data_IF_957865794842
#
_entry.id   IF_957865794842
#
_cell.length_a   1.000
_cell.length_b   1.000
_cell.length_c   1.000
_cell.angle_alpha   90.00
_cell.angle_beta   90.00
_cell.angle_gamma   90.00
#
_symmetry.space_group_name_H-M   'P 1'
#
loop_
_entity.id
_entity.type
_entity.pdbx_description
1 polymer ?
#
# COMPACT_ATOMS: atom_id res chain seq x y z
N UNK A 1 33.06 -1.76 9.86
CA UNK A 1 32.06 -2.91 10.33
C UNK A 1 32.14 -4.07 8.72
N UNK A 2 32.58 -5.16 8.85
CA UNK A 2 32.69 -5.76 7.48
C UNK A 2 30.82 -6.66 8.10
N UNK A 3 29.87 -5.47 7.67
CA UNK A 3 28.63 -6.81 7.89
C UNK A 3 28.58 -7.31 6.14
N UNK A 4 28.22 -8.54 6.48
CA UNK A 4 28.10 -9.90 5.28
C UNK A 4 26.65 -10.30 5.14
N UNK A 5 26.03 -9.56 5.61
CA UNK A 5 24.58 -9.89 5.63
C UNK A 5 23.69 -9.17 4.12
N UNK A 6 23.68 -9.87 3.04
CA UNK A 6 22.56 -9.13 2.24
C UNK A 6 21.39 -8.74 2.62
N UNK A 7 20.87 -7.71 2.22
CA UNK A 7 19.65 -6.79 2.32
C UNK A 7 18.34 -7.95 2.30
N UNK A 8 18.44 -9.02 1.74
CA UNK A 8 17.70 -9.89 1.14
C UNK A 8 17.34 -11.39 1.76
N UNK A 9 16.77 -11.18 3.12
CA UNK A 9 16.20 -12.17 3.74
C UNK A 9 14.77 -12.12 3.56
N UNK A 10 14.66 -13.52 2.45
CA UNK A 10 13.19 -13.32 1.94
C UNK A 10 11.87 -13.86 3.02
N UNK A 11 11.64 -12.07 3.31
CA UNK A 11 9.69 -11.92 3.79
C UNK A 11 9.36 -13.17 3.67
N UNK A 12 8.81 -14.05 4.57
CA UNK A 12 7.88 -14.98 4.36
C UNK A 12 6.47 -14.61 4.34
N UNK A 13 5.59 -14.62 3.02
CA UNK A 13 4.59 -14.04 2.84
C UNK A 13 3.84 -14.29 3.75
N UNK A 14 3.37 -13.30 4.39
CA UNK A 14 2.53 -13.83 6.06
C UNK A 14 1.01 -13.96 5.49
N UNK A 15 0.86 -15.57 4.47
CA UNK A 15 -0.28 -15.81 4.30
C UNK A 15 -1.04 -16.63 5.33
N UNK A 16 -0.85 -17.19 6.38
CA UNK A 16 -1.42 -17.95 7.60
C UNK A 16 -1.47 -19.51 7.45
N UNK A 17 -0.57 -19.31 6.08
CA UNK A 17 -0.78 -21.14 5.22
C UNK A 17 -1.80 -20.94 3.82
N UNK A 18 -2.94 -19.74 3.92
CA UNK A 18 -3.40 -20.11 3.12
C UNK A 18 -2.88 -19.74 1.54
N UNK A 19 -3.75 -20.29 0.43
CA UNK A 19 -3.42 -20.76 -0.91
C UNK A 19 -2.74 -19.09 -1.04
N UNK A 20 -1.95 -18.40 -2.57
CA UNK A 20 -1.86 -17.83 -2.77
C UNK A 20 -2.72 -17.17 -3.67
N UNK A 21 -3.63 -17.93 -4.41
CA UNK A 21 -4.68 -17.59 -4.79
C UNK A 21 -5.33 -17.22 -4.09
N UNK A 22 -6.32 -17.58 -3.29
CA UNK A 22 -7.18 -17.09 -2.16
C UNK A 22 -6.98 -15.13 -2.26
N UNK A 23 -5.56 -14.90 -1.83
CA UNK A 23 -5.48 -13.56 -1.83
C UNK A 23 -5.70 -12.88 -2.96
N UNK A 24 -5.09 -13.42 -4.10
CA UNK A 24 -5.76 -12.93 -5.75
C UNK A 24 -7.01 -12.71 -5.82
N UNK A 25 -8.13 -13.34 -5.10
CA UNK A 25 -9.28 -13.94 -5.73
C UNK A 25 -9.65 -12.86 -4.64
N UNK A 26 -9.15 -12.38 -3.30
CA UNK A 26 -9.91 -11.67 -2.41
C UNK A 26 -9.60 -10.35 -2.86
N UNK A 27 -8.14 -9.85 -3.43
CA UNK A 27 -7.94 -8.92 -4.03
C UNK A 27 -8.69 -7.78 -5.28
N UNK A 28 -9.40 -8.75 -5.90
CA UNK A 28 -10.56 -8.81 -6.97
C UNK A 28 -11.54 -8.37 -6.42
N UNK A 29 -12.34 -8.90 -5.43
CA UNK A 29 -13.26 -8.78 -4.85
C UNK A 29 -13.08 -7.75 -3.97
N UNK A 30 -12.35 -7.42 -2.96
CA UNK A 30 -12.53 -6.23 -2.05
C UNK A 30 -12.41 -5.14 -3.62
N UNK A 31 -11.28 -4.86 -4.26
CA UNK A 31 -11.38 -4.03 -4.57
C UNK A 31 -12.34 -3.59 -5.75
N UNK A 32 -13.33 -4.40 -6.14
CA UNK A 32 -14.25 -4.25 -7.29
C UNK A 32 -15.55 -3.62 -6.02
N UNK A 33 -15.55 -3.57 -4.93
CA UNK A 33 -16.59 -2.94 -3.89
C UNK A 33 -15.89 -1.76 -3.52
N UNK A 34 -14.71 -1.49 -3.34
CA UNK A 34 -13.87 -0.47 -3.12
C UNK A 34 -13.94 0.88 -4.30
N UNK A 35 -14.01 0.31 -5.41
CA UNK A 35 -14.18 1.21 -6.26
C UNK A 35 -15.56 1.24 -6.83
N UNK A 36 -16.31 0.60 -6.66
CA UNK A 36 -17.78 1.23 -6.65
C UNK A 36 -18.11 2.44 -5.96
N UNK A 37 -17.72 2.25 -4.60
CA UNK A 37 -18.03 3.45 -3.95
C UNK A 37 -17.01 4.43 -3.98
N UNK A 38 -15.64 4.34 -4.72
CA UNK A 38 -14.93 5.46 -4.98
C UNK A 38 -15.53 6.36 -6.60
N UNK A 39 -16.61 5.40 -7.36
CA UNK A 39 -16.64 5.88 -8.78
C UNK A 39 -18.02 6.83 -8.34
N UNK A 40 -18.79 6.07 -7.63
CA UNK A 40 -20.00 6.96 -7.01
C UNK A 40 -19.43 8.29 -6.22
N UNK A 41 -18.59 8.59 -5.69
CA UNK A 41 -17.73 9.20 -4.98
C UNK A 41 -17.91 10.42 -5.48
N UNK A 42 -16.71 10.32 -6.32
CA UNK A 42 -16.86 11.10 -7.54
C UNK A 42 -17.56 11.56 -8.63
N UNK A 43 -18.22 10.65 -9.08
CA UNK A 43 -19.41 11.45 -10.16
C UNK A 43 -20.55 11.99 -8.69
N UNK A 44 -21.03 11.66 -7.80
CA UNK A 44 -21.82 11.85 -6.95
C UNK A 44 -21.41 13.59 -6.46
N UNK A 45 -20.15 13.55 -6.16
CA UNK A 45 -20.23 14.90 -5.39
C UNK A 45 -19.60 15.87 -6.77
N UNK A 46 -19.46 15.59 -7.92
CA UNK A 46 -19.12 16.20 -9.16
C UNK A 46 -20.55 16.85 -9.45
N UNK A 47 -21.71 16.00 -9.63
CA UNK A 47 -23.28 15.71 -10.00
C UNK A 47 -23.92 16.83 -9.18
N UNK A 48 -23.55 17.14 -7.92
CA UNK A 48 -23.98 17.21 -6.55
C UNK A 48 -23.96 18.90 -6.78
N UNK A 49 -22.80 19.83 -7.29
CA UNK A 49 -21.94 20.84 -7.57
C UNK A 49 -22.60 21.03 -8.78
N UNK A 50 -22.57 20.44 -9.97
CA UNK A 50 -23.04 20.76 -11.10
C UNK A 50 -24.26 21.29 -11.06
N UNK A 51 -24.85 20.32 -10.52
CA UNK A 51 -26.80 20.21 -10.75
C UNK A 51 -27.06 21.88 -9.56
N UNK A 52 -26.48 22.15 -8.69
CA UNK A 52 -26.35 23.27 -7.86
C UNK A 52 -26.07 24.64 -8.93
N UNK A 53 -25.06 24.58 -9.08
CA UNK A 53 -24.82 25.54 -10.50
C UNK A 53 -25.66 25.72 -11.46
N UNK A 54 -26.40 24.81 -11.93
CA UNK A 54 -27.88 24.78 -13.04
C UNK A 54 -28.87 24.99 -12.68
N UNK A 55 -29.52 24.95 -11.16
CA UNK A 55 -30.28 25.46 -10.43
C UNK A 55 -30.53 26.96 -10.17
N UNK A 56 -29.09 27.67 -10.64
CA UNK A 56 -28.93 29.17 -10.69
C UNK A 56 -29.10 29.46 -11.48
N UNK A 57 -28.65 28.70 -12.82
CA UNK A 57 -28.56 29.04 -14.45
C UNK A 57 -30.03 28.81 -14.98
N UNK A 58 -30.69 27.70 -14.27
CA UNK A 58 -31.67 27.21 -15.03
C UNK A 58 -33.23 28.17 -14.19
N UNK A 59 -33.12 28.57 -12.62
CA UNK A 59 -33.95 29.11 -11.52
C UNK A 59 -34.86 28.40 -11.34
N UNK A 60 -34.56 26.62 -11.52
CA UNK A 60 -35.49 25.91 -11.81
C UNK A 60 -35.09 24.97 -9.72
N UNK A 61 -35.99 25.05 -9.16
CA UNK A 61 -35.56 24.16 -7.84
C UNK A 61 -35.66 22.53 -7.54
N UNK A 62 -36.12 22.38 -8.43
CA UNK A 62 -35.84 20.51 -8.77
C UNK A 62 -34.40 20.32 -9.06
N UNK A 63 -33.79 21.24 -9.57
CA UNK A 63 -32.00 21.13 -9.70
C UNK A 63 -31.01 21.13 -8.20
N UNK A 64 -32.06 21.79 -7.83
CA UNK A 64 -31.34 22.64 -6.25
C UNK A 64 -31.87 21.38 -5.11
N UNK A 65 -32.89 20.69 -5.31
CA UNK A 65 -33.63 19.08 -4.54
C UNK A 65 -32.39 17.99 -5.14
N UNK A 66 -32.42 17.93 -6.30
CA UNK A 66 -31.50 16.87 -6.90
C UNK A 66 -30.32 17.07 -6.64
N UNK A 67 -29.50 17.45 -6.29
CA UNK A 67 -28.35 18.62 -6.29
C UNK A 67 -28.15 18.40 -4.86
N UNK A 68 -28.97 18.44 -3.94
CA UNK A 68 -29.04 18.37 -2.59
C UNK A 68 -29.07 16.95 -2.23
N UNK A 69 -30.02 15.85 -2.50
CA UNK A 69 -29.98 14.57 -2.69
C UNK A 69 -28.84 13.90 -3.19
N UNK A 70 -28.07 14.43 -4.29
CA UNK A 70 -26.63 13.70 -4.33
C UNK A 70 -25.72 14.33 -3.66
N UNK A 71 -25.80 14.87 -2.80
CA UNK A 71 -24.78 15.10 -1.32
C UNK A 71 -24.70 13.51 -0.13
N UNK A 72 -26.08 12.97 -0.24
CA UNK A 72 -26.24 12.04 0.07
C UNK A 72 -25.03 10.88 -0.14
N UNK A 73 -25.58 10.48 -1.51
CA UNK A 73 -24.69 9.42 -2.05
C UNK A 73 -22.66 9.72 -2.16
N UNK A 74 -22.86 11.19 -1.80
CA UNK A 74 -21.33 11.35 -2.12
C UNK A 74 -20.58 11.16 -0.23
N UNK A 75 -21.48 11.32 0.84
CA UNK A 75 -21.05 11.21 2.28
C UNK A 75 -21.15 9.51 1.70
N UNK A 76 -22.21 8.86 1.59
CA UNK A 76 -22.26 7.28 2.14
C UNK A 76 -21.10 6.86 1.29
N UNK A 77 -20.86 6.91 0.41
CA UNK A 77 -19.03 6.56 -0.43
C UNK A 77 -17.99 7.31 0.11
N UNK A 78 -18.59 7.93 0.60
CA UNK A 78 -16.92 8.51 1.30
C UNK A 78 -16.51 7.75 2.56
N UNK A 79 -17.83 7.21 3.08
CA UNK A 79 -17.38 6.18 4.06
C UNK A 79 -17.18 5.05 4.20
N UNK A 80 -18.11 4.32 2.96
CA UNK A 80 -17.87 3.07 2.85
C UNK A 80 -16.74 2.94 1.69
N UNK A 81 -16.41 3.84 1.21
CA UNK A 81 -14.63 3.87 0.41
C UNK A 81 -13.49 3.99 1.41
N UNK A 82 -14.38 4.94 2.36
CA UNK A 82 -12.68 4.85 3.43
C UNK A 82 -12.09 3.49 3.93
N UNK A 83 -13.42 2.71 4.16
CA UNK A 83 -13.78 1.50 4.82
C UNK A 83 -13.15 0.77 4.06
N UNK A 84 -13.35 0.45 3.04
CA UNK A 84 -13.14 -0.59 1.93
C UNK A 84 -12.32 -0.19 1.50
N UNK A 85 -11.14 0.77 1.36
CA UNK A 85 -10.23 1.43 0.55
C UNK A 85 -8.91 0.68 1.63
N UNK A 86 -9.09 0.25 2.76
CA UNK A 86 -7.54 -0.65 3.42
C UNK A 86 -7.59 -1.57 3.34
N UNK A 87 -8.75 -2.29 2.90
CA UNK A 87 -8.55 -3.75 2.42
C UNK A 87 -8.02 -4.02 0.85
N UNK A 88 -7.76 -3.38 0.13
CA UNK A 88 -7.11 -3.66 -1.11
C UNK A 88 -5.84 -3.74 -1.14
N UNK A 89 -5.62 -2.14 0.09
CA UNK A 89 -4.11 -2.05 0.08
C UNK A 89 -3.38 -3.10 1.31
N UNK A 90 -4.17 -3.78 2.30
CA UNK A 90 -3.66 -4.70 2.55
C UNK A 90 -3.15 -6.05 1.77
N UNK A 91 -4.40 -6.22 1.26
CA UNK A 91 -3.63 -7.44 0.09
C UNK A 91 -2.79 -7.47 -0.44
N UNK A 92 -2.31 -6.14 -0.95
CA UNK A 92 -1.47 -6.03 -2.15
C UNK A 92 -0.25 -5.61 -1.05
N UNK A 93 -0.18 -5.23 0.06
CA UNK A 93 0.59 -5.10 0.81
C UNK A 93 1.36 -6.32 1.02
N UNK A 94 0.71 -7.18 1.53
CA UNK A 94 0.76 -8.42 2.12
C UNK A 94 1.17 -9.53 0.93
N UNK A 95 0.57 -9.34 -0.67
CA UNK A 95 1.72 -10.06 -1.37
C UNK A 95 2.61 -9.36 -2.30
N UNK A 96 2.93 -8.43 -2.26
CA UNK A 96 3.95 -7.38 -2.67
C UNK A 96 4.61 -6.70 -2.41
N UNK A 97 5.43 -6.76 -0.91
CA UNK A 97 5.37 -5.96 0.27
C UNK A 97 6.55 -5.16 -0.50
N UNK A 98 7.90 -5.74 -0.90
CA UNK A 98 8.85 -5.10 -1.42
C UNK A 98 8.64 -4.67 -2.49
N UNK A 99 7.93 -4.54 -3.33
CA UNK A 99 7.56 -3.78 -4.49
C UNK A 99 6.56 -2.51 -3.94
N UNK A 100 5.73 -2.73 -3.72
CA UNK A 100 4.98 -1.52 -2.44
C UNK A 100 5.56 -0.56 -1.99
N UNK A 101 6.22 -1.01 -1.03
CA UNK A 101 6.63 -0.39 0.14
C UNK A 101 8.12 0.69 -0.89
N UNK A 102 8.60 0.07 -1.98
CA UNK A 102 9.47 0.81 -2.71
C UNK A 102 8.83 1.54 -3.28
N UNK A 103 7.96 1.72 -4.05
CA UNK A 103 6.89 2.67 -5.10
C UNK A 103 7.12 3.77 -3.91
N UNK A 104 6.36 3.30 -2.64
CA UNK A 104 5.88 3.89 -1.48
C UNK A 104 6.93 5.08 -1.14
N UNK A 105 8.20 4.32 -0.94
CA UNK A 105 9.39 5.29 -1.04
C UNK A 105 9.73 6.69 -1.80
N UNK A 106 9.95 6.05 -3.08
CA UNK A 106 10.05 6.67 -4.00
C UNK A 106 9.47 7.95 -4.68
N UNK A 107 7.83 7.92 -3.80
CA UNK A 107 6.83 8.83 -4.43
C UNK A 107 6.55 10.05 -2.98
N UNK A 108 7.37 9.55 -1.60
CA UNK A 108 7.44 10.16 -0.74
C UNK A 108 7.52 11.32 -0.47
N UNK A 109 6.80 12.96 -0.19
CA UNK A 109 6.05 12.63 1.01
C UNK A 109 4.73 12.54 0.09
N UNK A 110 4.92 12.83 -0.98
CA UNK A 110 3.14 13.30 -1.46
C UNK A 110 2.02 12.07 -1.80
N UNK A 111 2.37 10.67 -1.20
CA UNK A 111 1.26 9.56 -1.08
C UNK A 111 0.39 9.79 0.58
N UNK A 112 1.37 11.04 1.41
CA UNK A 112 0.56 11.53 2.55
C UNK A 112 -0.47 12.20 2.33
N UNK A 113 -0.68 12.38 0.84
CA UNK A 113 -2.22 13.54 0.61
C UNK A 113 -2.99 12.32 0.01
N UNK A 114 -3.10 11.38 -0.11
CA UNK A 114 -4.37 10.47 0.32
C UNK A 114 -4.27 10.42 2.15
N UNK A 115 -4.00 10.93 2.90
CA UNK A 115 -4.28 11.03 4.09
C UNK A 115 -5.01 12.22 4.80
N UNK A 116 -4.10 13.45 4.23
CA UNK A 116 -4.90 14.99 4.64
C UNK A 116 -5.61 15.51 3.43
N UNK A 117 -4.87 14.98 2.13
CA UNK A 117 -5.96 15.44 1.22
C UNK A 117 -7.53 14.80 1.21
N UNK A 118 -7.81 13.53 1.57
CA UNK A 118 -9.33 12.86 2.15
C UNK A 118 -9.71 13.71 3.38
N UNK A 119 -9.14 14.25 4.34
CA UNK A 119 -9.16 14.59 5.62
C UNK A 119 -10.18 15.70 5.24
N UNK A 120 -9.05 16.80 4.20
CA UNK A 120 -9.91 18.05 3.70
C UNK A 120 -10.87 17.80 2.84
N UNK A 121 -10.78 16.92 1.87
CA UNK A 121 -12.01 16.96 0.84
C UNK A 121 -13.23 16.70 2.16
N UNK A 122 -13.31 15.65 2.48
CA UNK A 122 -13.99 15.23 3.48
C UNK A 122 -14.76 15.98 4.75
N UNK A 123 -13.71 16.86 5.06
CA UNK A 123 -14.41 17.99 6.12
C UNK A 123 -15.29 19.51 5.03
N UNK A 124 -14.50 19.79 3.98
CA UNK A 124 -15.24 20.49 2.75
C UNK A 124 -16.26 19.75 2.38
N UNK A 125 -17.10 18.33 1.99
CA UNK A 125 -18.09 18.03 1.50
C UNK A 125 -19.25 17.52 2.62
N UNK A 126 -18.84 17.87 3.81
CA UNK A 126 -19.29 17.99 5.03
C UNK A 126 -19.95 19.33 5.09
N UNK A 127 -19.21 20.22 5.15
CA UNK A 127 -19.56 21.25 5.42
C UNK A 127 -20.18 22.36 4.21
N UNK A 128 -20.48 21.63 2.78
CA UNK A 128 -20.87 21.76 1.69
C UNK A 128 -22.43 21.28 2.09
N UNK A 129 -22.49 20.10 2.93
CA UNK A 129 -23.94 19.25 2.65
C UNK A 129 -24.69 19.75 3.98
N UNK A 130 -23.91 20.20 4.85
CA UNK A 130 -24.82 20.49 6.41
C UNK A 130 -24.95 22.20 6.54
N UNK A 131 -24.68 23.17 5.02
CA UNK A 131 -24.39 24.59 5.21
C UNK A 131 -25.07 25.00 4.11
N UNK A 132 -25.81 23.91 3.75
CA UNK A 132 -26.98 23.34 2.35
C UNK A 132 -27.81 24.93 2.85
N UNK A 133 -28.58 24.62 3.96
CA UNK A 133 -29.75 25.27 4.39
C UNK A 133 -29.36 26.61 5.37
N UNK A 134 -28.44 26.64 5.52
CA UNK A 134 -27.65 27.54 6.49
C UNK A 134 -27.35 28.66 5.37
N UNK A 135 -26.76 28.47 4.03
CA UNK A 135 -26.06 29.09 2.88
C UNK A 135 -27.08 29.67 2.06
N UNK A 136 -28.26 29.26 2.15
CA UNK A 136 -29.36 29.02 1.17
C UNK A 136 -29.18 31.15 0.25
N UNK A 137 -28.80 32.08 1.43
CA UNK A 137 -29.16 33.41 0.63
C UNK A 137 -27.66 33.30 0.03
N UNK A 138 -26.78 32.81 0.41
CA UNK A 138 -25.41 32.71 -0.04
C UNK A 138 -24.67 31.88 -0.95
N UNK A 139 -25.69 31.35 -2.12
CA UNK A 139 -25.49 30.50 -3.01
C UNK A 139 -23.90 30.46 -3.42
N UNK A 140 -23.66 31.35 -3.70
CA UNK A 140 -22.45 31.24 -4.88
C UNK A 140 -20.64 30.96 -3.68
N UNK A 141 -21.15 31.52 -2.50
CA UNK A 141 -20.12 31.07 -1.39
C UNK A 141 -20.44 29.30 -1.26
N UNK A 142 -21.42 28.85 -0.91
CA UNK A 142 -22.18 27.85 -0.70
C UNK A 142 -21.14 26.83 -2.40
N UNK A 143 -21.54 27.33 -3.46
CA UNK A 143 -21.05 26.65 -4.57
C UNK A 143 -19.70 26.23 -4.48
N UNK A 144 -19.11 27.26 -4.37
CA UNK A 144 -17.83 27.79 -3.90
C UNK A 144 -16.84 26.48 -2.89
N UNK A 145 -17.32 26.07 -1.38
CA UNK A 145 -17.33 25.35 -1.06
C UNK A 145 -17.22 23.73 -1.73
N UNK A 146 -18.32 23.45 -2.31
CA UNK A 146 -19.12 22.22 -3.33
C UNK A 146 -17.69 22.29 -4.49
N UNK A 147 -17.50 23.34 -4.81
CA UNK A 147 -16.51 22.99 -6.21
C UNK A 147 -14.98 22.63 -5.60
N UNK A 148 -14.59 23.18 -4.24
CA UNK A 148 -13.75 23.26 -3.73
C UNK A 148 -12.91 21.53 -3.09
N UNK A 149 -14.54 21.11 -2.57
CA UNK A 149 -14.92 19.81 -2.47
C UNK A 149 -14.80 18.71 -3.80
N UNK A 150 -14.54 19.25 -4.61
CA UNK A 150 -14.57 18.18 -5.59
C UNK A 150 -13.43 18.00 -6.64
N UNK A 151 -12.78 19.64 -6.47
CA UNK A 151 -11.18 19.84 -6.65
C UNK A 151 -10.07 18.94 -5.70
N UNK A 152 -10.52 18.81 -4.26
CA UNK A 152 -10.09 17.92 -3.58
C UNK A 152 -9.90 16.67 -3.91
N UNK A 153 -11.19 16.20 -3.77
CA UNK A 153 -11.34 14.66 -4.43
C UNK A 153 -10.81 13.79 -5.85
N UNK A 154 -10.63 15.39 -6.82
CA UNK A 154 -9.73 15.01 -8.18
C UNK A 154 -8.49 14.26 -8.12
N UNK A 155 -7.72 15.29 -7.19
CA UNK A 155 -6.10 15.20 -6.66
C UNK A 155 -5.87 14.20 -6.17
N UNK A 156 -6.84 13.15 -5.26
CA UNK A 156 -6.54 11.55 -4.76
C UNK A 156 -5.98 10.78 -6.02
N UNK A 157 -6.85 10.70 -6.91
CA UNK A 157 -6.86 9.50 -8.04
C UNK A 157 -5.41 9.38 -8.92
N UNK A 158 -5.12 10.68 -8.96
CA UNK A 158 -3.54 10.94 -9.19
C UNK A 158 -2.25 10.19 -8.46
N UNK A 159 -2.40 10.93 -7.31
CA UNK A 159 -1.30 10.04 -6.44
C UNK A 159 -1.68 8.79 -6.32
N UNK A 160 -2.69 7.68 -5.95
CA UNK A 160 -2.97 6.44 -6.13
C UNK A 160 -2.65 5.87 -7.23
N UNK A 161 -2.74 6.47 -8.28
CA UNK A 161 -2.77 6.16 -9.81
C UNK A 161 -1.30 5.83 -10.23
N UNK A 162 -0.42 6.86 -9.61
CA UNK A 162 1.27 6.82 -9.80
C UNK A 162 1.86 6.02 -9.04
N UNK A 163 1.29 5.80 -7.59
CA UNK A 163 1.82 4.81 -6.32
C UNK A 163 1.57 3.17 -7.48
N UNK A 164 0.37 3.15 -7.61
CA UNK A 164 -0.12 2.06 -9.02
C UNK A 164 0.83 1.26 -9.32
N UNK A 165 1.23 2.52 -10.60
CA UNK A 165 2.01 2.23 -11.33
C UNK A 165 2.94 1.48 -11.41
N UNK A 166 4.17 2.84 -10.83
CA UNK A 166 5.27 2.66 -10.46
C UNK A 166 5.13 1.04 -9.33
N UNK A 167 4.28 0.67 -8.79
CA UNK A 167 4.81 -0.78 -7.75
C UNK A 167 4.69 -2.06 -9.16
N UNK A 168 3.51 -1.78 -9.85
CA UNK A 168 3.78 -2.80 -10.84
C UNK A 168 4.59 -2.40 -11.85
N UNK A 169 5.92 -1.62 -12.18
CA UNK A 169 6.84 -1.32 -13.22
C UNK A 169 8.05 -1.65 -12.39
N UNK A 170 8.33 -2.44 -11.93
CA UNK A 170 9.55 -2.39 -10.98
C UNK A 170 11.03 -2.08 -12.12
N UNK A 171 11.14 -2.38 -13.15
CA UNK A 171 12.31 -1.89 -13.72
C UNK A 171 12.38 -0.45 -14.21
N UNK A 172 11.29 0.52 -13.50
CA UNK A 172 11.22 1.79 -13.02
C UNK A 172 11.73 2.34 -11.87
N UNK A 173 12.02 1.31 -11.28
CA UNK A 173 12.85 2.14 -10.20
C UNK A 173 14.11 2.54 -10.15
N UNK A 174 14.81 2.34 -10.99
CA UNK A 174 15.92 3.11 -11.40
C UNK A 174 15.88 4.45 -11.56
N UNK A 175 14.79 4.66 -12.61
CA UNK A 175 14.83 5.56 -13.61
C UNK A 175 13.85 6.84 -12.80
N UNK A 176 13.07 6.51 -11.77
CA UNK A 176 12.09 7.26 -11.63
C UNK A 176 12.68 7.51 -10.01
N UNK A 177 12.69 8.86 -9.70
CA UNK A 177 13.36 9.68 -8.86
C UNK A 177 12.09 10.45 -7.85
N UNK A 178 11.06 10.53 -8.41
CA UNK A 178 10.01 11.50 -8.20
C UNK A 178 8.76 11.06 -8.48
N UNK A 179 7.05 11.64 -7.89
CA UNK A 179 6.07 11.29 -7.92
C UNK A 179 5.61 12.24 -9.73
N UNK A 180 6.04 13.39 -10.43
CA UNK A 180 6.08 13.87 -11.29
C UNK A 180 6.56 13.06 -12.81
N UNK A 181 7.57 12.43 -12.34
CA UNK A 181 8.12 11.77 -13.75
C UNK A 181 6.83 10.58 -13.70
N UNK A 182 6.50 9.79 -12.44
CA UNK A 182 5.95 8.34 -12.78
C UNK A 182 4.11 9.06 -13.23
N UNK A 183 3.59 10.31 -12.93
CA UNK A 183 2.47 10.64 -12.63
C UNK A 183 2.06 11.36 -14.32
N UNK A 184 3.35 11.64 -15.03
CA UNK A 184 2.96 12.30 -16.29
C UNK A 184 3.41 11.26 -17.38
N UNK A 185 3.44 9.98 -17.21
CA UNK A 185 3.54 8.98 -18.06
C UNK A 185 2.88 8.86 -18.85
N UNK A 186 2.38 8.47 -19.90
CA UNK A 186 1.28 7.72 -20.56
C UNK A 186 0.43 6.74 -19.87
N UNK A 187 1.15 6.27 -19.34
CA UNK A 187 0.01 4.62 -18.41
C UNK A 187 -0.32 5.50 -17.70
N UNK A 188 -0.04 6.12 -16.62
CA UNK A 188 -0.75 7.31 -15.73
C UNK A 188 -1.83 7.91 -16.56
N UNK A 189 -1.44 8.48 -17.03
CA UNK A 189 -2.45 9.24 -18.39
C UNK A 189 -3.96 8.76 -18.42
N UNK A 190 -3.45 7.63 -19.34
CA UNK A 190 -4.34 6.53 -20.21
C UNK A 190 -5.43 5.77 -19.14
N UNK A 191 -4.40 5.05 -17.56
CA UNK A 191 -5.26 4.56 -16.53
C UNK A 191 -6.18 5.69 -15.75
N UNK A 192 -5.41 7.28 -15.39
CA UNK A 192 -6.77 8.01 -14.56
C UNK A 192 -8.14 8.48 -15.96
N UNK A 193 -7.87 8.38 -17.32
CA UNK A 193 -8.70 8.83 -18.42
C UNK A 193 -9.72 7.89 -17.86
N UNK A 194 -8.85 6.30 -17.83
CA UNK A 194 -10.01 4.94 -17.83
C UNK A 194 -10.60 4.74 -16.51
N UNK A 195 -10.25 5.98 -15.68
CA UNK A 195 -10.70 6.10 -14.20
C UNK A 195 -11.98 6.86 -14.07
N UNK A 196 -11.89 7.50 -14.88
CA UNK A 196 -12.82 8.93 -14.81
C UNK A 196 -13.72 8.81 -15.86
N UNK A 197 -13.39 8.49 -17.00
CA UNK A 197 -14.89 7.89 -17.74
C UNK A 197 -15.54 6.82 -17.13
N UNK A 198 -14.84 5.99 -16.34
CA UNK A 198 -15.71 4.26 -15.70
C UNK A 198 -16.59 5.26 -14.78
N UNK A 199 -15.92 6.04 -14.04
CA UNK A 199 -16.45 6.66 -12.51
C UNK A 199 -17.82 7.50 -12.88
N UNK A 200 -17.79 8.78 -13.79
CA UNK A 200 -18.77 9.19 -14.64
C UNK A 200 -19.94 8.15 -15.38
N UNK A 201 -19.15 7.29 -15.87
CA UNK A 201 -20.48 6.72 -16.73
C UNK A 201 -20.64 6.02 -15.86
N UNK A 202 -20.49 4.88 -14.37
CA UNK A 202 -21.24 4.01 -13.48
C UNK A 202 -21.77 4.52 -12.63
N UNK A 203 -21.79 6.02 -12.56
CA UNK A 203 -23.03 7.32 -11.51
C UNK A 203 -23.59 7.47 -12.50
N UNK A 204 -23.56 7.38 -14.03
CA UNK A 204 -24.56 8.28 -14.86
C UNK A 204 -25.80 6.65 -14.89
N UNK A 205 -25.39 5.53 -14.78
CA UNK A 205 -26.73 3.72 -14.63
C UNK A 205 -26.90 4.26 -13.29
N UNK A 206 -26.33 4.37 -12.32
CA UNK A 206 -26.73 5.05 -10.85
C UNK A 206 -27.99 5.52 -10.81
N UNK A 207 -27.51 6.65 -10.77
CA UNK A 207 -28.57 8.33 -11.34
C UNK A 207 -29.85 7.38 -11.85
N UNK A 208 -29.41 6.73 -13.26
CA UNK A 208 -30.74 6.05 -13.71
C UNK A 208 -31.51 4.92 -13.01
N UNK A 209 -31.05 4.21 -12.63
CA UNK A 209 -31.49 3.22 -11.29
C UNK A 209 -31.92 4.18 -9.83
N UNK A 210 -31.86 4.83 -9.55
CA UNK A 210 -32.21 5.95 -8.26
C UNK A 210 -33.59 6.36 -8.64
N UNK A 211 -33.33 7.22 -9.77
CA UNK A 211 -34.41 8.11 -10.63
C UNK A 211 -35.81 7.20 -10.84
N UNK A 212 -35.89 6.25 -11.51
CA UNK A 212 -36.78 4.71 -11.19
C UNK A 212 -37.10 4.61 -9.99
N UNK A 213 -36.71 4.68 -9.08
CA UNK A 213 -36.60 4.28 -7.56
C UNK A 213 -37.48 5.59 -6.86
N UNK A 214 -36.91 6.63 -7.48
CA UNK A 214 -37.37 7.99 -7.00
C UNK A 214 -39.21 8.43 -7.71
N UNK A 215 -39.13 7.80 -8.66
CA UNK A 215 -40.62 8.39 -9.40
C UNK A 215 -41.29 7.06 -9.07
N UNK A 216 -41.36 5.74 -8.21
CA UNK A 216 -41.96 5.26 -7.73
C UNK A 216 -42.07 5.42 -6.08
N UNK A 217 -41.51 6.21 -6.02
CA UNK A 217 -42.14 6.79 -4.43
C UNK A 217 -42.72 8.14 -4.51
N UNK A 218 -43.08 8.70 -5.59
CA UNK A 218 -43.58 9.96 -5.61
C UNK A 218 -42.84 11.45 -5.98
N UNK A 219 -41.48 11.18 -6.36
CA UNK A 219 -40.96 12.16 -6.09
C UNK A 219 -40.22 12.12 -7.36
N UNK A 220 -41.51 12.23 -8.72
CA UNK A 220 -41.52 12.17 -10.13
C UNK A 220 -40.47 13.13 -11.04
N UNK A 221 -40.08 14.19 -10.96
CA UNK A 221 -39.74 15.28 -11.76
C UNK A 221 -38.25 15.19 -10.94
N UNK A 222 -37.77 14.97 -9.74
CA UNK A 222 -36.28 14.78 -9.51
C UNK A 222 -35.87 13.74 -10.04
N UNK A 223 -36.52 12.60 -10.26
CA UNK A 223 -36.49 11.20 -10.61
C UNK A 223 -36.39 11.07 -12.17
N UNK A 224 -36.94 12.00 -12.54
CA UNK A 224 -37.13 12.43 -14.30
C UNK A 224 -35.67 13.35 -14.70
N UNK A 225 -35.43 14.16 -13.69
CA UNK A 225 -34.10 14.94 -13.84
C UNK A 225 -32.67 13.84 -13.85
N UNK A 226 -32.92 13.19 -12.40
CA UNK A 226 -31.89 11.44 -12.43
C UNK A 226 -31.54 10.64 -13.62
N UNK A 227 -32.76 10.62 -13.91
CA UNK A 227 -32.78 9.48 -15.32
C UNK A 227 -32.48 10.09 -16.87
N UNK A 228 -32.78 11.54 -16.72
CA UNK A 228 -31.93 12.21 -17.95
C UNK A 228 -31.13 12.63 -17.77
N UNK A 229 -30.21 13.25 -17.31
CA UNK A 229 -29.04 13.53 -16.45
C UNK A 229 -28.14 12.23 -16.28
N UNK A 230 -28.30 11.41 -16.01
CA UNK A 230 -27.87 9.50 -15.70
C UNK A 230 -27.66 9.16 -17.26
N UNK A 231 -28.69 9.40 -18.09
CA UNK A 231 -28.53 8.83 -19.26
C UNK A 231 -27.05 9.64 -20.14
N UNK A 232 -27.07 11.13 -20.33
CA UNK A 232 -25.91 12.15 -20.65
C UNK A 232 -25.02 11.75 -20.27
N UNK A 233 -24.80 11.43 -19.24
CA UNK A 233 -23.39 10.67 -18.29
C UNK A 233 -23.01 9.50 -19.04
N UNK A 234 -23.74 9.09 -18.86
CA UNK A 234 -23.37 7.79 -19.15
C UNK A 234 -23.24 7.65 -21.27
N UNK A 235 -23.45 7.90 -21.66
CA UNK A 235 -23.84 8.11 -23.37
C UNK A 235 -22.65 9.07 -23.63
N UNK A 236 -21.79 10.03 -22.64
CA UNK A 236 -20.75 10.93 -23.40
C UNK A 236 -19.42 10.38 -22.96
N UNK A 237 -19.59 9.81 -21.94
CA UNK A 237 -18.28 8.97 -21.13
C UNK A 237 -18.05 7.27 -21.93
N UNK A 238 -19.15 6.57 -22.33
CA UNK A 238 -18.77 5.50 -22.48
C UNK A 238 -18.25 4.89 -23.79
N UNK A 239 -18.48 5.93 -25.36
CA UNK A 239 -17.73 5.56 -26.41
C UNK A 239 -16.25 5.74 -26.20
N UNK A 240 -15.93 6.74 -25.32
CA UNK A 240 -13.93 6.42 -25.70
C UNK A 240 -13.82 5.84 -24.31
N UNK A 241 -14.65 5.60 -23.06
CA UNK A 241 -14.23 4.64 -22.45
C UNK A 241 -14.44 3.22 -23.64
N UNK A 242 -14.92 2.72 -23.88
CA UNK A 242 -14.83 1.62 -25.29
C UNK A 242 -13.60 1.21 -25.83
N UNK A 243 -13.02 2.37 -26.47
CA UNK A 243 -11.92 2.80 -27.28
C UNK A 243 -10.80 2.43 -26.08
N UNK A 244 -10.42 3.08 -24.89
CA UNK A 244 -9.51 3.68 -24.20
C UNK A 244 -9.26 1.81 -22.93
N UNK A 245 -10.54 0.90 -22.94
CA UNK A 245 -10.15 0.27 -22.06
C UNK A 245 -9.74 -1.38 -23.06
N UNK A 246 -9.67 -1.60 -24.27
CA UNK A 246 -8.17 -2.61 -25.20
C UNK A 246 -7.36 -1.83 -25.57
N UNK A 247 -7.29 -0.55 -25.02
CA UNK A 247 -5.29 -0.23 -25.42
C UNK A 247 -4.55 -0.20 -23.96
N UNK A 248 -5.31 0.11 -23.03
CA UNK A 248 -4.52 -0.06 -21.44
C UNK A 248 -3.57 -1.04 -21.92
N UNK A 249 -3.85 -2.53 -21.58
CA UNK A 249 -2.67 -3.33 -21.67
C UNK A 249 -1.59 -3.01 -22.76
N UNK A 250 -1.33 -2.10 -23.69
CA UNK A 250 -0.37 -1.93 -24.57
C UNK A 250 0.14 -0.59 -24.42
N UNK A 251 -0.24 -0.12 -23.35
CA UNK A 251 0.18 1.45 -22.67
C UNK A 251 1.27 0.93 -22.04
N UNK A 252 1.32 -0.23 -21.41
CA UNK A 252 2.71 -0.84 -20.33
C UNK A 252 3.92 -0.67 -21.23
N UNK A 253 4.69 -1.29 -20.11
CA UNK A 253 6.30 -1.23 -20.93
C UNK A 253 6.09 -2.97 -21.93
N UNK A 254 6.79 -2.72 -23.10
CA UNK A 254 6.77 -4.34 -23.65
C UNK A 254 7.24 -5.15 -23.15
N UNK A 255 7.90 -5.48 -22.09
CA UNK A 255 7.80 -6.55 -21.27
C UNK A 255 6.37 -6.92 -20.75
N UNK A 256 5.88 -6.19 -19.79
CA UNK A 256 4.25 -6.26 -19.62
C UNK A 256 3.43 -6.48 -20.39
N UNK A 257 3.62 -5.99 -21.70
CA UNK A 257 2.60 -5.76 -22.89
C UNK A 257 2.81 -7.51 -23.58
N UNK A 258 3.72 -7.88 -23.43
CA UNK A 258 4.23 -9.00 -24.19
C UNK A 258 4.06 -9.92 -23.65
N UNK A 259 4.43 -10.30 -22.26
CA UNK A 259 3.77 -11.06 -20.99
C UNK A 259 2.43 -11.38 -20.99
N UNK A 260 1.76 -10.28 -21.02
CA UNK A 260 0.42 -10.17 -20.65
C UNK A 260 -0.62 -10.94 -22.12
N UNK A 261 -0.07 -10.71 -23.02
CA UNK A 261 -0.37 -11.46 -24.82
C UNK A 261 -0.41 -12.74 -24.66
N UNK A 262 0.35 -13.45 -23.94
CA UNK A 262 0.60 -15.03 -23.38
C UNK A 262 -0.31 -15.62 -22.26
N UNK A 263 -1.23 -14.43 -22.20
CA UNK A 263 -2.21 -15.33 -21.07
C UNK A 263 -3.47 -14.41 -21.21
N UNK A 264 -4.81 -15.53 -21.13
CA UNK A 264 -5.80 -15.50 -21.54
C UNK A 264 -6.90 -13.71 -20.59
N UNK A 265 -5.65 -13.36 -20.05
CA UNK A 265 -6.10 -11.75 -19.12
C UNK A 265 -6.19 -10.58 -20.36
N UNK A 266 -5.50 -11.20 -21.15
CA UNK A 266 -5.33 -9.91 -22.90
C UNK A 266 -6.85 -10.00 -23.40
N UNK A 267 -7.71 -10.43 -23.19
CA UNK A 267 -9.19 -10.94 -23.89
C UNK A 267 -9.80 -9.96 -23.16
N UNK A 268 -9.98 -9.75 -21.86
CA UNK A 268 -10.97 -9.38 -20.76
C UNK A 268 -11.41 -8.18 -21.34
N UNK A 269 -10.02 -6.92 -21.44
CA UNK A 269 -10.85 -5.88 -21.72
C UNK A 269 -11.81 -5.69 -23.03
N UNK A 270 -11.48 -6.52 -23.55
CA UNK A 270 -12.15 -6.59 -25.42
C UNK A 270 -13.65 -7.10 -25.00
N UNK A 271 -13.70 -7.91 -24.03
CA UNK A 271 -15.25 -8.61 -23.79
C UNK A 271 -16.07 -7.50 -23.10
N UNK A 272 -15.00 -7.31 -22.26
CA UNK A 272 -15.54 -5.93 -21.07
C UNK A 272 -16.22 -4.63 -22.14
N UNK A 273 -15.34 -4.45 -23.20
CA UNK A 273 -15.96 -3.16 -24.03
C UNK A 273 -16.90 -3.62 -24.85
N UNK A 274 -16.96 -4.65 -25.22
CA UNK A 274 -18.52 -5.40 -25.88
C UNK A 274 -19.63 -5.42 -24.83
N UNK A 275 -19.30 -5.85 -23.60
CA UNK A 275 -20.63 -5.37 -22.66
C UNK A 275 -20.98 -4.24 -22.30
N UNK A 276 -19.96 -3.29 -22.64
CA UNK A 276 -20.20 -1.87 -22.41
C UNK A 276 -21.09 -1.07 -23.87
N UNK A 277 -20.41 -1.79 -25.35
CA UNK A 277 -21.53 -1.56 -26.49
C UNK A 277 -23.42 -2.25 -26.65
N UNK A 278 -22.91 -2.94 -25.87
CA UNK A 278 -24.78 -3.63 -25.55
C UNK A 278 -25.38 -2.88 -24.43
N UNK A 279 -24.37 -2.09 -23.31
CA UNK A 279 -25.26 -1.14 -22.23
C UNK A 279 -25.53 -0.07 -23.14
N UNK A 280 -24.28 0.90 -24.03
CA UNK A 280 -24.54 1.54 -24.68
C UNK A 280 -25.96 2.13 -25.79
N UNK A 281 -25.61 0.64 -26.72
CA UNK A 281 -26.68 0.75 -27.61
C UNK A 281 -28.23 0.76 -26.54
N UNK A 282 -28.08 0.08 -25.67
CA UNK A 282 -29.37 -0.59 -24.87
C UNK A 282 -29.53 1.00 -24.54
N UNK A 283 -28.73 1.80 -23.19
CA UNK A 283 -29.65 2.90 -22.98
C UNK A 283 -29.93 4.05 -24.35
N UNK A 284 -29.13 4.12 -25.53
CA UNK A 284 -29.25 4.68 -26.40
C UNK A 284 -30.68 4.78 -27.31
N UNK A 285 -31.18 3.31 -27.13
CA UNK A 285 -32.43 3.30 -27.41
C UNK A 285 -33.58 3.81 -26.71
N UNK A 286 -33.23 3.82 -25.51
CA UNK A 286 -34.66 4.21 -24.46
C UNK A 286 -33.68 5.84 -24.52
N UNK A 287 -33.10 6.53 -24.92
CA UNK A 287 -32.88 8.16 -24.78
C UNK A 287 -34.21 9.01 -24.84
N UNK A 288 -35.12 9.06 -24.98
CA UNK A 288 -36.08 9.87 -25.43
C UNK A 288 -37.03 9.40 -23.90
N UNK A 289 -37.06 8.06 -23.72
CA UNK A 289 -38.21 7.75 -22.73
C UNK A 289 -37.88 8.49 -21.15
N UNK A 290 -38.62 9.02 -21.02
CA UNK A 290 -38.66 10.14 -19.65
C UNK A 290 -39.08 8.90 -18.34
N UNK A 291 -39.43 8.03 -18.34
CA UNK A 291 -39.33 6.78 -17.48
C UNK A 291 -38.84 5.66 -17.55
N UNK A 292 -37.98 5.17 -17.06
CA UNK A 292 -37.21 4.10 -17.45
C UNK A 292 -37.81 3.03 -15.84
N UNK A 293 -38.30 1.28 -16.41
CA UNK A 293 -38.31 0.34 -15.66
C UNK A 293 -37.57 0.12 -14.76
N UNK A 294 -37.74 0.00 -13.27
CA UNK A 294 -36.55 -0.86 -12.28
C UNK A 294 -35.60 -2.08 -13.25
N UNK A 295 -35.89 -2.55 -13.35
CA UNK A 295 -35.85 -3.87 -14.44
C UNK A 295 -34.99 -3.22 -15.34
N UNK A 296 -35.19 -2.74 -16.24
CA UNK A 296 -34.50 -2.35 -17.15
C UNK A 296 -33.25 -1.78 -16.78
N UNK A 297 -33.26 -0.63 -15.72
CA UNK A 297 -32.34 0.01 -15.10
C UNK A 297 -31.01 -1.24 -14.04
N UNK A 298 -31.93 -1.97 -13.65
CA UNK A 298 -31.09 -2.79 -13.30
C UNK A 298 -30.23 -4.22 -13.87
N UNK A 299 -30.52 -4.37 -15.69
CA UNK A 299 -30.07 -4.68 -16.78
C UNK A 299 -28.83 -4.10 -16.86
N UNK A 300 -28.51 -3.07 -17.33
CA UNK A 300 -27.23 -2.20 -17.45
C UNK A 300 -26.24 -2.31 -16.67
N UNK A 301 -27.26 -1.71 -14.66
CA UNK A 301 -26.35 -1.95 -13.93
C UNK A 301 -25.45 -3.33 -14.11
N UNK A 302 -25.92 -4.34 -14.07
CA UNK A 302 -25.12 -5.57 -13.80
C UNK A 302 -24.52 -5.65 -15.09
N UNK A 303 -24.62 -5.39 -16.27
CA UNK A 303 -23.63 -5.47 -17.21
C UNK A 303 -22.27 -4.31 -17.10
N UNK A 304 -22.62 -3.22 -16.74
CA UNK A 304 -21.32 -2.14 -16.21
C UNK A 304 -20.30 -2.78 -15.28
N UNK A 305 -21.29 -3.35 -14.24
CA UNK A 305 -20.62 -4.08 -12.85
C UNK A 305 -20.05 -5.20 -13.11
N UNK A 306 -20.61 -5.88 -14.20
CA UNK A 306 -19.69 -7.14 -15.06
C UNK A 306 -18.86 -6.85 -15.72
N UNK A 307 -18.59 -5.69 -16.21
CA UNK A 307 -17.42 -4.91 -17.16
C UNK A 307 -16.47 -4.47 -16.25
N UNK A 308 -16.65 -3.56 -15.62
CA UNK A 308 -16.08 -3.61 -14.35
C UNK A 308 -15.09 -4.54 -13.45
N UNK A 309 -15.92 -5.61 -12.91
CA UNK A 309 -14.95 -6.96 -12.72
C UNK A 309 -14.05 -7.63 -13.52
N UNK A 310 -14.37 -7.69 -15.22
CA UNK A 310 -13.60 -7.96 -15.89
C UNK A 310 -12.25 -7.23 -15.86
N UNK A 311 -12.50 -5.72 -15.41
CA UNK A 311 -11.37 -4.63 -15.90
C UNK A 311 -10.49 -5.18 -14.73
N UNK A 312 -11.19 -5.30 -13.39
CA UNK A 312 -10.21 -5.48 -12.45
C UNK A 312 -9.50 -6.82 -12.15
N UNK A 313 -10.12 -7.83 -13.02
CA UNK A 313 -9.56 -9.37 -13.23
C UNK A 313 -8.49 -9.06 -14.26
N UNK A 314 -8.30 -7.67 -15.39
CA UNK A 314 -7.28 -7.60 -16.23
C UNK A 314 -6.01 -6.79 -15.42
N UNK A 315 -6.93 -5.90 -14.54
CA UNK A 315 -5.52 -5.82 -13.32
C UNK A 315 -4.94 -6.33 -12.65
N UNK A 316 -5.05 -7.65 -12.07
CA UNK A 316 -4.40 -8.53 -11.43
C UNK A 316 -3.83 -9.29 -12.54
N UNK A 317 -4.16 -9.63 -13.79
CA UNK A 317 -3.58 -10.34 -14.82
C UNK A 317 -2.10 -9.21 -15.17
N UNK A 318 -2.29 -8.18 -14.85
CA UNK A 318 -0.88 -7.54 -15.21
C UNK A 318 -0.52 -7.51 -14.11
N UNK A 319 -0.78 -7.49 -12.85
CA UNK A 319 0.24 -7.79 -12.01
C UNK A 319 1.04 -9.15 -11.77
N UNK A 320 0.45 -9.97 -11.76
CA UNK A 320 1.07 -11.70 -12.26
C UNK A 320 2.15 -11.77 -13.24
N UNK A 321 1.91 -10.87 -14.63
CA UNK A 321 3.39 -10.78 -15.15
C UNK A 321 3.63 -10.13 -14.86
N UNK A 322 4.02 -8.59 -13.95
CA UNK A 322 4.91 -7.79 -13.34
C UNK A 322 6.03 -8.12 -12.57
N UNK A 323 5.76 -9.31 -11.92
CA UNK A 323 6.02 -9.66 -10.94
C UNK A 323 6.48 -10.97 -10.93
N UNK A 324 6.75 -11.96 -12.19
CA UNK A 324 6.62 -13.17 -12.42
C UNK A 324 8.14 -12.98 -11.98
N UNK A 325 8.65 -12.88 -13.51
CA UNK A 325 10.50 -12.72 -13.94
C UNK A 325 11.07 -11.68 -12.07
N UNK A 326 10.65 -10.93 -11.71
CA UNK A 326 11.35 -10.14 -10.55
C UNK A 326 11.02 -11.09 -9.36
N UNK A 327 10.00 -11.97 -9.31
CA UNK A 327 10.38 -12.73 -8.23
C UNK A 327 10.65 -13.90 -8.33
N UNK A 328 10.94 -14.42 -9.40
CA UNK A 328 11.68 -15.85 -9.55
C UNK A 328 13.66 -15.20 -9.52
N UNK A 329 13.54 -14.32 -10.07
CA UNK A 329 15.15 -13.39 -9.57
C UNK A 329 15.42 -13.78 -8.32
N UNK A 330 14.91 -12.82 -7.83
CA UNK A 330 14.51 -12.74 -6.03
C UNK A 330 14.75 -14.22 -5.56
N UNK A 331 13.73 -14.60 -5.82
CA UNK A 331 14.37 -16.61 -5.12
C UNK A 331 15.37 -17.24 -5.67
N UNK A 332 15.83 -16.89 -6.97
CA UNK A 332 16.95 -17.88 -7.25
C UNK A 332 17.89 -16.79 -6.13
N UNK A 333 18.06 -15.74 -6.14
CA UNK A 333 19.39 -15.09 -5.25
C UNK A 333 18.93 -15.57 -4.35
N UNK A 334 18.52 -15.64 -3.65
CA UNK A 334 17.69 -15.85 -1.79
C UNK A 334 18.20 -17.81 -1.92
N UNK A 335 17.92 -18.77 -2.97
CA UNK A 335 18.42 -19.64 -2.71
C UNK A 335 20.10 -19.61 -2.79
N UNK A 336 20.97 -19.10 -3.76
CA UNK A 336 21.95 -19.15 -3.90
C UNK A 336 22.55 -18.45 -2.35
N UNK A 337 21.98 -17.64 -2.18
CA UNK A 337 22.86 -16.67 -1.01
C UNK A 337 22.59 -17.62 0.40
N UNK A 338 21.75 -18.38 0.24
CA UNK A 338 20.80 -19.33 1.68
C UNK A 338 22.14 -20.93 1.13
N UNK A 339 22.20 -21.26 0.27
CA UNK A 339 23.29 -22.06 -0.05
C UNK A 339 24.79 -21.89 0.38
N UNK A 340 25.15 -20.52 0.11
CA UNK A 340 26.28 -19.98 0.34
C UNK A 340 26.94 -19.76 2.21
N UNK A 341 25.84 -19.51 2.16
CA UNK A 341 25.71 -19.30 3.92
C UNK A 341 25.40 -20.67 4.81
N UNK A 342 24.92 -21.88 4.20
CA UNK A 342 25.34 -23.36 4.60
C UNK A 342 26.12 -23.75 4.51
N UNK A 343 26.77 -23.42 3.49
CA UNK A 343 28.31 -24.38 3.29
C UNK A 343 29.42 -23.36 4.15
N UNK A 344 29.77 -21.62 4.43
CA UNK A 344 30.33 -21.09 5.09
C UNK A 344 30.02 -21.76 6.76
N UNK A 345 29.04 -21.87 6.62
CA UNK A 345 28.35 -22.11 8.13
C UNK A 345 28.67 -23.85 8.25
N UNK A 346 28.49 -25.04 7.66
CA UNK A 346 29.39 -26.01 7.73
C UNK A 346 30.84 -25.85 7.79
N UNK A 347 31.32 -25.17 7.13
CA UNK A 347 32.70 -24.55 6.62
C UNK A 347 33.17 -24.00 8.42
N UNK A 348 33.04 -23.44 8.63
CA UNK A 348 32.91 -23.18 10.34
C UNK A 348 32.43 -23.94 11.62
N UNK A 349 31.83 -25.06 10.77
CA UNK A 349 31.43 -25.63 12.29
C UNK A 349 32.41 -27.20 11.79
N UNK A 350 33.02 -27.30 10.92
CA UNK A 350 33.95 -27.86 10.63
C UNK A 350 35.75 -28.02 11.17
N UNK A 351 35.69 -26.32 11.12
CA UNK A 351 36.78 -25.48 11.76
C UNK A 351 36.69 -25.74 13.20
N UNK A 352 35.35 -25.66 14.01
CA UNK A 352 35.56 -25.81 14.94
C UNK A 352 35.47 -27.03 15.89
N UNK A 353 34.81 -27.69 15.07
CA UNK A 353 35.03 -29.41 15.29
C UNK A 353 36.55 -30.13 15.37
N UNK A 354 37.47 -29.37 14.79
CA UNK A 354 38.71 -29.52 14.28
C UNK A 354 40.00 -28.42 15.21
N UNK A 355 39.19 -27.75 16.05
CA UNK A 355 40.18 -26.69 16.38
C UNK A 355 40.64 -27.45 17.38
N UNK A 356 41.93 -27.66 17.68
CA UNK A 356 42.79 -28.00 18.86
C UNK A 356 42.14 -27.89 20.35
N UNK A 357 42.14 -28.77 21.24
CA UNK A 357 41.24 -28.81 22.56
C UNK A 357 41.69 -27.33 23.24
N UNK A 358 41.34 -26.24 23.40
CA UNK A 358 41.99 -25.20 24.07
C UNK A 358 43.12 -25.61 25.62
N UNK A 359 44.12 -25.54 25.59
CA UNK A 359 45.02 -25.69 26.89
C UNK A 359 44.64 -24.50 27.88
N UNK A 360 43.42 -25.10 28.37
CA UNK A 360 42.67 -24.33 29.84
C UNK A 360 43.54 -24.24 30.98
N UNK A 361 45.28 -24.57 30.91
CA UNK A 361 46.14 -24.58 31.44
C UNK A 361 46.42 -23.22 31.46
N UNK A 362 46.75 -22.32 30.28
CA UNK A 362 46.43 -20.91 29.62
C UNK A 362 45.83 -19.83 30.45
N UNK A 363 45.90 -19.32 31.06
CA UNK A 363 44.70 -18.24 31.40
C UNK A 363 44.18 -17.23 30.61
N UNK A 364 44.84 -16.85 29.63
CA UNK A 364 44.60 -15.87 28.25
C UNK A 364 43.42 -17.05 27.65
N UNK A 365 43.68 -18.27 27.40
CA UNK A 365 43.13 -19.14 26.33
C UNK A 365 41.94 -19.95 27.45
N UNK A 366 42.03 -19.59 28.70
CA UNK A 366 40.50 -19.83 29.76
C UNK A 366 39.50 -18.39 29.43
N UNK A 367 40.49 -17.27 29.38
CA UNK A 367 39.65 -16.25 29.93
C UNK A 367 39.22 -15.72 28.35
N UNK A 368 39.38 -16.69 27.23
CA UNK A 368 38.90 -16.29 25.99
C UNK A 368 37.37 -17.30 26.24
N UNK A 369 37.72 -18.54 26.43
CA UNK A 369 36.67 -19.56 26.56
C UNK A 369 35.33 -19.50 27.60
N UNK A 370 35.87 -18.76 28.78
CA UNK A 370 34.80 -18.23 29.23
C UNK A 370 34.25 -17.05 28.78
N UNK A 371 34.52 -16.59 27.29
CA UNK A 371 34.16 -15.32 27.06
C UNK A 371 34.24 -13.87 27.66
N UNK A 372 35.41 -13.87 28.55
CA UNK A 372 35.65 -12.51 29.20
C UNK A 372 36.10 -11.25 28.37
N UNK A 373 36.80 -11.78 27.22
CA UNK A 373 36.86 -10.91 26.22
C UNK A 373 35.90 -10.31 25.41
N UNK A 374 34.65 -11.00 25.36
CA UNK A 374 33.40 -9.80 25.06
C UNK A 374 33.32 -8.99 25.65
N UNK A 375 33.57 -8.65 26.85
CA UNK A 375 33.68 -7.45 27.83
C UNK A 375 34.76 -6.24 28.14
N UNK A 376 36.09 -7.50 28.09
CA UNK A 376 36.88 -6.86 28.53
C UNK A 376 38.25 -7.17 27.53
N UNK A 377 39.25 -6.68 27.54
CA UNK A 377 40.02 -6.75 26.96
C UNK A 377 41.68 -6.57 27.61
N UNK A 378 43.19 -6.84 27.32
CA UNK A 378 44.42 -6.78 27.63
C UNK A 378 44.40 -5.06 27.95
N UNK A 379 44.81 -4.55 27.09
CA UNK A 379 45.39 -3.29 26.77
C UNK A 379 44.22 -1.99 27.11
N UNK A 380 42.80 -2.39 26.26
CA UNK A 380 41.60 -1.45 26.21
C UNK A 380 40.44 -1.45 27.06
N UNK A 381 39.99 -0.23 27.42
CA UNK A 381 38.68 -0.66 27.83
C UNK A 381 37.69 -0.73 26.72
N UNK A 382 36.56 -1.86 27.16
CA UNK A 382 35.13 -2.65 26.20
C UNK A 382 34.04 -2.04 26.93
N UNK A 383 33.67 -2.61 27.19
CA UNK A 383 32.21 -2.55 27.78
C UNK A 383 32.85 -2.65 29.62
N UNK A 384 33.66 -3.54 29.87
CA UNK A 384 34.25 -3.83 31.37
C UNK A 384 35.75 -2.74 31.34
N UNK A 385 36.55 -2.61 32.59
CA UNK A 385 37.61 -1.73 32.10
C UNK A 385 38.51 -3.17 31.71
N UNK A 386 39.92 -2.18 31.32
CA UNK A 386 40.82 -3.44 30.45
C UNK A 386 41.27 -3.91 31.80
N UNK A 387 42.03 -5.63 31.74
CA UNK A 387 42.85 -6.72 32.73
C UNK A 387 43.84 -5.81 33.62
N UNK A 388 44.62 -4.89 32.34
CA UNK A 388 45.75 -3.95 33.09
C UNK A 388 45.22 -2.77 34.05
N UNK A 389 43.84 -2.25 33.76
CA UNK A 389 43.30 -1.11 34.72
C UNK A 389 42.61 -1.92 35.82
N UNK A 390 42.27 -3.47 35.71
CA UNK A 390 42.19 -4.46 36.94
C UNK A 390 43.19 -4.46 37.70
N UNK A 391 44.14 -4.42 36.99
CA UNK A 391 45.93 -5.58 37.82
C UNK A 391 46.04 -4.09 38.61
N UNK A 392 45.96 -2.74 37.86
CA UNK A 392 46.12 -2.35 38.50
C UNK A 392 46.00 -0.94 40.06
N UNK A 393 44.26 -1.62 40.47
CA UNK A 393 43.74 -1.74 41.38
C UNK A 393 43.86 -2.33 42.51
N UNK A 394 45.70 -3.20 42.38
CA UNK A 394 46.13 -3.98 43.46
C UNK A 394 44.90 -4.65 44.86
N UNK A 395 43.56 -5.28 44.09
CA UNK A 395 42.80 -6.47 44.68
C UNK A 395 43.55 -7.53 45.13
N UNK A 396 43.24 -7.99 46.15
CA UNK A 396 43.88 -9.33 46.24
C UNK A 396 42.82 -10.61 45.52
N UNK A 397 43.23 -11.85 45.08
CA UNK A 397 43.10 -12.59 44.26
C UNK A 397 41.76 -13.03 45.31
N UNK A 398 41.64 -13.25 45.95
CA UNK A 398 40.06 -13.71 47.08
C UNK A 398 39.04 -12.47 46.44
N UNK A 399 39.04 -11.90 46.58
CA UNK A 399 38.14 -10.44 45.77
C UNK A 399 38.21 -10.08 44.48
N UNK A 400 38.72 -10.82 43.52
CA UNK A 400 38.79 -11.11 42.00
C UNK A 400 37.90 -11.95 41.84
N UNK A 401 38.46 -13.07 42.83
CA UNK A 401 37.31 -14.68 42.64
C UNK A 401 35.78 -13.76 43.10
N UNK A 402 35.84 -13.15 43.73
CA UNK A 402 34.43 -13.17 44.58
C UNK A 402 33.53 -12.22 43.44
N UNK A 403 34.32 -11.78 42.82
CA UNK A 403 33.46 -10.71 42.08
C UNK A 403 33.11 -11.37 40.35
N UNK A 404 34.09 -11.97 39.98
CA UNK A 404 33.62 -13.06 38.80
C UNK A 404 32.79 -13.98 39.43
N UNK A 405 32.59 -14.72 40.04
CA UNK A 405 31.51 -15.56 41.04
C UNK A 405 30.59 -15.38 41.21
N UNK A 406 30.24 -13.69 42.04
CA UNK A 406 29.09 -12.91 42.68
C UNK A 406 29.05 -11.87 41.55
N UNK A 407 29.62 -11.63 40.59
CA UNK A 407 28.85 -9.94 39.85
C UNK A 407 29.82 -8.79 40.67
N UNK A 408 29.93 -7.81 40.10
CA UNK A 408 30.31 -6.70 40.87
C UNK A 408 29.63 -5.61 40.52
N UNK A 409 29.53 -4.69 41.17
CA UNK A 409 28.78 -3.38 41.21
C UNK A 409 29.69 -2.20 41.57
N UNK A 410 29.69 -0.89 41.02
CA UNK A 410 30.26 0.39 41.68
C UNK A 410 31.43 0.46 42.01
N UNK A 411 32.57 -0.28 41.22
CA UNK A 411 34.11 -0.88 41.63
C UNK A 411 34.87 -0.55 40.84
N UNK A 412 34.62 -0.45 39.29
CA UNK A 412 35.06 -0.02 38.36
C UNK A 412 35.15 0.67 37.08
N UNK A 413 33.12 1.03 37.15
CA UNK A 413 32.29 1.85 36.47
C UNK A 413 31.01 1.74 36.95
N UNK A 414 29.99 2.14 36.84
CA UNK A 414 28.26 2.01 36.81
C UNK A 414 27.74 1.35 36.39
N UNK A 415 28.59 0.26 35.35
CA UNK A 415 28.13 -0.96 34.55
C UNK A 415 28.24 -1.96 35.38
N UNK A 416 26.91 -2.50 36.30
CA UNK A 416 27.52 -3.99 36.83
C UNK A 416 28.53 -5.10 36.06
N UNK A 417 28.85 -5.80 36.43
CA UNK A 417 29.29 -7.25 35.92
C UNK A 417 28.71 -8.23 36.70
N UNK A 418 27.83 -8.57 35.52
CA UNK A 418 26.78 -9.89 36.22
C UNK A 418 27.65 -11.08 36.58
N UNK A 419 27.46 -12.22 37.25
CA UNK A 419 28.19 -13.45 37.77
C UNK A 419 28.41 -14.64 36.73
N UNK A 420 29.61 -14.65 36.50
CA UNK A 420 30.46 -15.12 35.23
C UNK A 420 30.48 -16.81 35.30
N UNK A 421 29.81 -18.15 34.55
CA UNK A 421 30.02 -19.25 34.61
C UNK A 421 31.40 -20.00 34.51
N UNK A 422 32.01 -19.56 36.06
CA UNK A 422 33.49 -20.30 36.45
C UNK A 422 33.57 -20.85 37.27
N UNK A 423 34.10 -21.96 37.96
CA UNK A 423 34.71 -22.62 38.66
C UNK A 423 35.52 -21.75 39.22
N UNK A 424 35.46 -21.79 41.12
CA UNK A 424 36.32 -21.44 42.05
C UNK A 424 38.12 -21.33 41.36
N UNK A 425 38.50 -22.63 41.12
CA UNK A 425 39.65 -22.71 40.36
C UNK A 425 40.02 -22.15 39.56
N UNK A 426 38.87 -22.20 38.08
CA UNK A 426 39.34 -21.22 36.81
C UNK A 426 39.43 -19.82 37.45
N UNK A 427 38.63 -18.98 38.33
CA UNK A 427 38.30 -18.03 38.79
C UNK A 427 39.68 -17.80 39.55
N UNK A 428 40.14 -18.42 39.97
CA UNK A 428 41.77 -17.87 41.41
C UNK A 428 42.82 -17.90 39.99
N UNK A 429 42.50 -19.01 38.84
CA UNK A 429 43.60 -18.80 37.54
C UNK A 429 43.38 -17.70 37.04
N UNK A 430 42.74 -16.87 36.58
CA UNK A 430 41.96 -15.95 35.79
C UNK A 430 42.46 -14.62 36.75
N UNK A 431 42.12 -14.89 37.81
CA UNK A 431 42.37 -13.51 38.94
C UNK A 431 43.79 -13.45 39.42
N UNK A 432 44.53 -14.36 38.73
CA UNK A 432 45.68 -14.51 39.47
C UNK A 432 46.70 -13.96 38.14
N UNK A 433 46.16 -14.50 37.04
CA UNK A 433 46.77 -14.12 35.60
C UNK A 433 46.79 -12.54 35.44
N UNK A 434 45.43 -12.23 35.86
CA UNK A 434 44.73 -10.50 35.78
C UNK A 434 45.71 -9.90 36.70
N UNK A 435 46.00 -10.29 37.69
CA UNK A 435 47.09 -8.84 38.76
C UNK A 435 48.54 -9.02 38.14
N UNK A 436 49.05 -10.20 37.63
CA UNK A 436 50.10 -10.35 36.62
C UNK A 436 50.71 -9.30 35.22
N UNK A 437 49.69 -9.00 34.98
CA UNK A 437 49.41 -8.10 33.80
C UNK A 437 49.93 -6.77 33.86
N UNK A 438 50.23 -6.25 35.36
CA UNK A 438 50.89 -5.02 35.50
C UNK A 438 51.57 -4.86 34.88
N UNK A 439 52.31 -4.04 33.88
CA UNK A 439 53.49 -3.77 33.50
C UNK A 439 54.43 -3.52 35.11
N UNK A 440 55.73 -4.15 34.68
CA UNK A 440 56.94 -3.33 35.69
C UNK A 440 56.83 -2.28 35.06
N UNK A 441 57.35 -1.52 36.05
CA UNK A 441 58.08 0.26 36.03
C UNK A 441 59.05 0.31 35.11
#
# INVERSE_FOLDING_TARGET
MNWKLPFDIPLITPTLGLPLEFFSILGIIVFVVHICFIYMLIGASTASVIYNIMGVFKKDPNYDKFAYRMTNYTTVSENMGALWGVAPLLVISVLFTGFFYTAILKISPHILHIIYGNIIAFLLSYAYKFSWHALQNHKGFHIAIGLSTVLAFFTLPFIFMSMSNLYMQPELFASISNIWEIMFTPVTGFRLLNFFLTAFMATGIVMIFIGARWIKRGDTEIGKISISQGKKWFLLATPLNIVVMPLLPFVFTARISEALMHTGFIYLPFIASLLLIVAFLYVLSKFKDEVVSSQSAFRVVALVLLSIFLMATTREGVRVVSFAEPLALQAQATEDFMNASLTEYKKYKEEMANKPALDLNDPAVLAESKGCFSCHNVDVKLVGPSFKEVSTKNSEVAVLVKSMMNGSENKYDVIPMPPQDVSEDEAKKLATWILELKEAK
#
